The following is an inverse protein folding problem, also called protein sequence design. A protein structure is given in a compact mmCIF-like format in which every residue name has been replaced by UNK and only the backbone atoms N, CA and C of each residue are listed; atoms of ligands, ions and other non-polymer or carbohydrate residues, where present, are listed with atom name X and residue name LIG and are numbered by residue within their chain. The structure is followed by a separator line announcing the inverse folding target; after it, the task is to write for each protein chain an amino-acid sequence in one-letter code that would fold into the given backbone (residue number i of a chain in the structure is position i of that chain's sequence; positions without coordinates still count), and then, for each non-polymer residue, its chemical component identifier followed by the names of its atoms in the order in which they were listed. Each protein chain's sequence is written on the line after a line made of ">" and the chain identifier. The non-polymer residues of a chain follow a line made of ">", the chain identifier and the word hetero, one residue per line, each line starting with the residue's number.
data_IF_323851576395
#
_entry.id   IF_323851576395
#
_cell.length_a   1.000
_cell.length_b   1.000
_cell.length_c   1.000
_cell.angle_alpha   90.00
_cell.angle_beta   90.00
_cell.angle_gamma   90.00
#
_symmetry.space_group_name_H-M   'P 1'
#
loop_
_entity.id
_entity.type
_entity.pdbx_description
1 polymer ?
#
# COMPACT_ATOMS: atom_id res chain seq x y z
N UNK A 1 1.05 -0.70 -27.69
CA UNK A 1 0.87 -0.59 -26.02
C UNK A 1 2.01 -1.68 -25.57
N UNK A 2 2.41 -0.98 -24.66
CA UNK A 2 3.96 -1.23 -23.87
C UNK A 2 3.45 -2.70 -22.82
N UNK A 3 4.51 -3.54 -23.28
CA UNK A 3 4.22 -5.26 -22.33
C UNK A 3 4.05 -5.11 -20.73
N UNK A 4 4.08 -3.93 -20.14
CA UNK A 4 4.39 -3.71 -19.12
C UNK A 4 2.39 -3.21 -18.84
N UNK A 5 2.40 -2.69 -19.56
CA UNK A 5 0.86 -1.92 -19.81
C UNK A 5 -0.20 -3.21 -20.26
N UNK A 6 0.34 -4.47 -20.90
CA UNK A 6 -0.48 -5.40 -21.04
C UNK A 6 -0.73 -6.11 -19.72
N UNK A 7 0.54 -6.72 -19.14
CA UNK A 7 0.79 -7.61 -17.99
C UNK A 7 -0.64 -6.67 -17.03
N UNK A 8 -0.09 -5.66 -16.60
CA UNK A 8 -1.36 -4.90 -15.58
C UNK A 8 -2.57 -4.91 -16.01
N UNK A 9 -3.01 -5.24 -17.27
CA UNK A 9 -4.05 -4.68 -17.99
C UNK A 9 -5.17 -6.74 -17.90
N UNK A 10 -3.86 -7.29 -17.77
CA UNK A 10 -4.33 -8.78 -17.64
C UNK A 10 -4.17 -9.25 -16.27
N UNK A 11 -3.71 -8.46 -15.16
CA UNK A 11 -3.60 -8.77 -13.55
C UNK A 11 -5.06 -7.94 -13.50
N UNK A 12 -5.15 -7.13 -13.77
CA UNK A 12 -6.75 -6.27 -13.58
C UNK A 12 -7.88 -6.97 -13.73
N UNK A 13 -7.98 -7.35 -14.82
CA UNK A 13 -8.95 -8.53 -15.40
C UNK A 13 -9.02 -10.02 -14.59
N UNK A 14 -8.01 -10.51 -14.57
CA UNK A 14 -7.80 -11.54 -13.27
C UNK A 14 -8.41 -11.11 -11.45
N UNK A 15 -8.06 -9.88 -11.39
CA UNK A 15 -8.52 -9.14 -10.25
C UNK A 15 -9.90 -9.20 -9.70
N UNK A 16 -10.40 -8.41 -11.05
CA UNK A 16 -12.35 -8.69 -11.58
C UNK A 16 -12.92 -9.46 -11.36
N UNK A 17 -12.07 -10.80 -12.43
CA UNK A 17 -13.03 -12.28 -12.05
C UNK A 17 -13.23 -12.75 -10.74
N UNK A 18 -11.79 -12.52 -9.80
CA UNK A 18 -11.55 -13.19 -8.65
C UNK A 18 -13.08 -12.95 -7.44
N UNK A 19 -13.06 -10.98 -7.58
CA UNK A 19 -13.95 -10.34 -7.30
C UNK A 19 -15.25 -10.70 -7.44
N UNK A 20 -15.79 -10.74 -8.99
CA UNK A 20 -17.27 -11.17 -9.05
C UNK A 20 -17.58 -12.62 -8.98
N UNK A 21 -16.36 -13.57 -9.21
CA UNK A 21 -16.73 -15.01 -8.06
C UNK A 21 -17.20 -15.15 -6.61
N UNK A 22 -16.29 -14.20 -6.26
CA UNK A 22 -16.58 -13.37 -4.29
C UNK A 22 -17.84 -13.18 -4.07
N UNK A 23 -18.39 -12.43 -5.19
CA UNK A 23 -20.11 -11.45 -4.99
C UNK A 23 -21.19 -12.93 -4.54
N UNK A 24 -20.85 -14.02 -4.90
CA UNK A 24 -21.54 -15.64 -4.64
C UNK A 24 -20.98 -16.66 -4.02
N UNK A 25 -21.56 -16.98 -2.95
CA UNK A 25 -20.99 -18.16 -2.00
C UNK A 25 -20.77 -19.13 -3.19
N UNK A 26 -21.99 -19.83 -4.08
CA UNK A 26 -21.58 -20.81 -5.41
C UNK A 26 -20.22 -20.83 -5.78
N UNK A 27 -20.20 -19.88 -6.36
CA UNK A 27 -19.11 -18.99 -7.70
C UNK A 27 -17.87 -19.18 -6.96
N UNK A 28 -17.81 -18.90 -5.65
CA UNK A 28 -16.35 -18.98 -4.95
C UNK A 28 -15.58 -20.25 -4.12
N UNK A 29 -16.88 -21.34 -3.93
CA UNK A 29 -16.93 -22.30 -3.67
C UNK A 29 -16.09 -23.14 -5.14
N UNK A 30 -16.75 -22.61 -6.22
CA UNK A 30 -16.39 -23.39 -7.38
C UNK A 30 -15.37 -23.26 -8.06
N UNK A 31 -14.57 -22.08 -7.50
CA UNK A 31 -13.62 -21.08 -8.07
C UNK A 31 -12.57 -22.09 -7.22
N UNK A 32 -12.64 -21.90 -5.45
CA UNK A 32 -11.85 -22.60 -4.49
C UNK A 32 -11.74 -23.83 -4.85
N UNK A 33 -12.47 -25.31 -5.24
CA UNK A 33 -12.62 -26.42 -5.51
C UNK A 33 -11.63 -26.59 -7.02
N UNK A 34 -11.88 -25.78 -8.17
CA UNK A 34 -10.89 -25.32 -9.31
C UNK A 34 -9.99 -25.21 -8.96
N UNK A 35 -9.48 -24.31 -8.13
CA UNK A 35 -7.95 -24.24 -7.47
C UNK A 35 -7.19 -25.16 -6.97
N UNK A 36 -7.66 -26.08 -6.08
CA UNK A 36 -7.72 -26.85 -5.17
C UNK A 36 -7.70 -27.95 -6.05
N UNK A 37 -8.38 -27.95 -6.80
CA UNK A 37 -7.56 -29.31 -7.96
C UNK A 37 -7.32 -29.50 -9.02
N UNK A 38 -6.27 -28.21 -8.95
CA UNK A 38 -4.99 -28.21 -9.83
C UNK A 38 -4.21 -29.41 -9.68
N UNK A 39 -2.75 -30.02 -10.48
CA UNK A 39 -2.45 -31.13 -10.29
C UNK A 39 -1.10 -30.57 -10.22
N UNK A 40 0.26 -31.01 -9.32
CA UNK A 40 1.14 -30.63 -8.70
C UNK A 40 1.79 -30.17 -9.42
N UNK A 41 2.51 -30.05 -10.84
CA UNK A 41 2.91 -29.73 -11.83
C UNK A 41 2.12 -28.51 -12.06
N UNK A 42 0.96 -28.27 -12.13
CA UNK A 42 0.49 -27.15 -12.63
C UNK A 42 0.42 -25.85 -11.85
N UNK A 43 0.61 -26.46 -10.16
CA UNK A 43 0.38 -25.58 -9.41
C UNK A 43 2.25 -24.99 -8.98
N UNK A 44 3.35 -26.02 -9.28
CA UNK A 44 4.81 -26.03 -9.49
C UNK A 44 4.54 -25.08 -10.67
N UNK A 45 4.37 -24.86 -11.70
CA UNK A 45 4.43 -23.98 -12.88
C UNK A 45 4.31 -22.67 -12.67
N UNK A 46 3.13 -22.84 -11.99
CA UNK A 46 2.59 -21.24 -11.58
C UNK A 46 3.43 -20.29 -9.89
N UNK A 47 3.98 -21.37 -9.33
CA UNK A 47 4.65 -21.02 -8.24
C UNK A 47 6.41 -20.68 -9.34
N UNK A 48 6.50 -21.36 -9.73
CA UNK A 48 8.19 -20.98 -10.46
C UNK A 48 8.10 -19.98 -11.27
N UNK A 49 6.92 -19.58 -11.96
CA UNK A 49 6.40 -18.69 -12.94
C UNK A 49 6.50 -17.45 -11.78
N UNK A 50 6.08 -17.15 -10.41
CA UNK A 50 5.78 -16.08 -9.42
C UNK A 50 7.04 -16.07 -8.94
N UNK A 51 8.47 -16.92 -9.13
CA UNK A 51 9.31 -16.81 -8.88
C UNK A 51 9.74 -17.35 -6.70
N UNK A 52 8.22 -18.41 -6.81
CA UNK A 52 8.78 -18.84 -5.56
C UNK A 52 10.08 -19.59 -5.59
N UNK A 53 10.75 -20.08 -4.42
CA UNK A 53 12.05 -20.92 -4.28
C UNK A 53 11.40 -22.24 -4.37
N UNK A 54 12.36 -23.02 -5.03
CA UNK A 54 12.17 -24.78 -5.09
C UNK A 54 12.43 -25.59 -3.70
N UNK A 55 12.80 -24.85 -2.34
CA UNK A 55 12.56 -25.53 -1.32
C UNK A 55 10.98 -24.42 -0.27
N UNK A 56 10.84 -23.91 -1.59
CA UNK A 56 9.15 -23.56 -0.68
C UNK A 56 7.82 -24.15 -1.32
N UNK A 57 8.66 -24.95 -2.75
CA UNK A 57 7.12 -25.52 -3.46
C UNK A 57 5.93 -26.35 -2.84
N UNK A 58 6.24 -27.03 -2.00
CA UNK A 58 6.06 -27.70 -1.30
C UNK A 58 4.96 -26.75 0.07
N UNK A 59 4.84 -25.87 0.78
CA UNK A 59 4.43 -25.15 1.49
C UNK A 59 3.79 -24.29 -0.01
N UNK A 60 3.70 -24.10 -0.70
CA UNK A 60 2.84 -23.36 -1.96
C UNK A 60 1.90 -24.08 -2.14
N UNK A 61 2.04 -25.63 -2.68
CA UNK A 61 0.94 -26.60 -2.56
C UNK A 61 0.41 -26.51 -1.48
N UNK A 62 0.69 -27.24 -0.21
CA UNK A 62 -0.11 -27.63 0.55
C UNK A 62 -1.29 -25.72 1.02
N UNK A 63 -0.61 -24.42 0.91
CA UNK A 63 -1.27 -22.94 0.74
C UNK A 63 -2.36 -23.40 -0.20
N UNK A 64 -1.77 -23.82 -1.59
CA UNK A 64 -3.10 -24.05 -2.49
C UNK A 64 -4.31 -24.59 -2.34
N UNK A 65 -3.94 -25.90 -1.46
CA UNK A 65 -4.95 -26.90 -1.28
C UNK A 65 -6.10 -26.96 0.21
N UNK A 66 -5.20 -25.48 1.04
CA UNK A 66 -5.86 -25.23 1.97
C UNK A 66 -5.59 -26.37 3.15
N UNK A 67 -4.32 -26.49 3.00
CA UNK A 67 -3.75 -27.51 4.02
C UNK A 67 -3.10 -26.50 5.35
N UNK A 68 -2.39 -26.97 6.63
CA UNK A 68 -1.97 -26.59 7.33
C UNK A 68 -0.16 -26.91 6.93
N UNK A 69 0.70 -25.92 6.80
CA UNK A 69 1.72 -26.00 6.63
C UNK A 69 2.53 -24.81 7.08
N UNK A 70 4.27 -25.03 7.28
CA UNK A 70 5.10 -23.97 7.82
C UNK A 70 5.38 -22.55 7.79
N UNK A 71 4.64 -22.05 6.78
CA UNK A 71 4.25 -20.42 6.52
C UNK A 71 3.14 -20.14 7.22
N UNK A 72 2.18 -21.18 7.46
CA UNK A 72 0.37 -20.68 8.12
C UNK A 72 1.19 -20.75 9.89
N UNK A 73 2.01 -21.63 9.93
CA UNK A 73 2.04 -21.94 11.59
C UNK A 73 2.76 -20.50 11.82
N UNK A 74 4.03 -20.44 11.37
CA UNK A 74 4.63 -19.46 11.33
C UNK A 74 4.08 -17.81 11.41
N UNK A 75 3.08 -17.47 10.49
CA UNK A 75 2.61 -16.84 10.51
C UNK A 75 1.62 -16.49 12.06
N UNK A 76 1.14 -17.20 12.19
CA UNK A 76 0.11 -17.40 13.42
C UNK A 76 1.11 -17.14 14.74
N UNK A 77 2.60 -17.19 14.45
CA UNK A 77 3.41 -16.75 15.40
C UNK A 77 3.69 -15.35 15.67
N UNK A 78 3.59 -14.45 14.26
CA UNK A 78 4.01 -13.23 14.11
C UNK A 78 3.16 -12.40 13.66
N UNK A 79 1.24 -12.66 14.19
CA UNK A 79 0.10 -12.18 13.85
C UNK A 79 0.19 -10.91 14.52
N UNK A 80 0.03 -9.87 14.44
CA UNK A 80 -0.63 -8.58 15.37
C UNK A 80 1.09 -7.97 15.70
N UNK A 81 2.02 -8.79 15.39
CA UNK A 81 2.75 -7.91 15.83
C UNK A 81 3.14 -6.47 15.11
N UNK A 82 3.30 -6.48 13.93
CA UNK A 82 3.12 -5.26 13.11
C UNK A 82 1.39 -4.73 12.74
N UNK A 83 1.31 -3.74 12.67
CA UNK A 83 0.07 -3.10 12.98
C UNK A 83 -0.12 -1.98 11.87
N UNK A 84 -1.66 -1.85 11.37
CA UNK A 84 -1.85 -0.37 10.29
C UNK A 84 -1.55 0.79 11.47
N UNK A 85 -0.22 1.48 10.62
CA UNK A 85 -0.11 2.92 10.97
C UNK A 85 1.26 2.73 11.62
N UNK A 86 1.49 1.49 12.14
CA UNK A 86 3.02 1.01 12.69
C UNK A 86 3.93 2.16 10.99
N UNK A 87 5.13 2.85 11.70
CA UNK A 87 6.18 3.29 10.74
C UNK A 87 7.01 2.54 10.73
N UNK A 88 7.99 2.46 9.45
CA UNK A 88 9.27 1.63 9.43
C UNK A 88 10.03 3.05 9.21
N UNK A 89 10.94 3.00 9.81
CA UNK A 89 12.06 4.07 9.52
C UNK A 89 13.85 2.81 8.90
N UNK A 90 13.69 3.80 7.82
CA UNK A 90 15.11 2.71 6.97
C UNK A 90 15.88 3.58 6.43
N UNK A 91 17.13 3.19 6.38
CA UNK A 91 17.92 4.06 5.81
C UNK A 91 18.74 3.06 4.50
N UNK A 92 18.07 3.83 3.24
CA UNK A 92 19.06 3.29 1.64
C UNK A 92 20.30 3.56 1.91
N UNK A 93 21.08 2.50 0.45
CA UNK A 93 22.32 2.31 0.48
C UNK A 93 22.76 3.57 -0.51
N UNK A 94 21.92 4.08 -1.39
CA UNK A 94 21.91 5.19 -2.29
C UNK A 94 22.85 6.15 -2.03
N UNK A 95 23.36 6.97 -2.61
CA UNK A 95 24.26 8.66 -2.63
C UNK A 95 22.77 9.25 -2.51
N UNK A 96 22.06 9.37 -3.24
CA UNK A 96 20.47 10.37 -2.22
C UNK A 96 20.21 10.45 -0.56
N UNK A 97 20.52 8.49 -0.18
CA UNK A 97 19.89 8.54 1.30
C UNK A 97 20.88 8.72 1.86
N UNK A 98 22.36 8.72 1.58
CA UNK A 98 23.38 9.55 1.96
C UNK A 98 23.24 10.36 2.35
N UNK A 99 23.09 11.72 1.50
CA UNK A 99 22.62 13.06 1.25
C UNK A 99 21.78 13.50 2.19
N UNK A 100 20.93 12.59 2.26
CA UNK A 100 19.51 12.97 3.10
C UNK A 100 20.30 12.67 4.78
N UNK A 101 20.47 11.49 5.07
CA UNK A 101 20.72 11.42 6.60
C UNK A 101 22.23 12.42 6.83
N UNK A 102 22.84 11.90 5.92
CA UNK A 102 23.85 13.68 6.67
C UNK A 102 23.45 15.05 6.61
N UNK A 103 22.41 14.97 5.86
CA UNK A 103 21.51 16.60 6.24
C UNK A 103 20.90 16.62 7.10
N UNK A 104 20.16 15.77 7.17
CA UNK A 104 19.34 16.07 8.21
C UNK A 104 19.89 15.66 10.30
N UNK A 105 21.29 15.41 10.47
CA UNK A 105 22.06 15.51 11.52
C UNK A 105 22.21 17.10 11.96
N UNK A 106 22.10 18.17 10.87
CA UNK A 106 22.13 19.88 11.50
C UNK A 106 20.84 20.21 12.66
N UNK A 107 19.37 18.89 12.32
CA UNK A 107 18.26 19.57 12.74
C UNK A 107 17.99 18.90 14.14
N UNK A 108 18.97 17.40 13.92
CA UNK A 108 18.76 16.38 15.01
C UNK A 108 20.20 15.37 14.75
N UNK A 109 20.74 15.49 15.97
CA UNK A 109 22.19 15.09 15.72
C UNK A 109 22.00 13.13 15.29
N UNK A 110 21.12 12.72 16.06
CA UNK A 110 20.53 10.91 15.85
C UNK A 110 20.14 10.54 14.86
N UNK A 111 19.84 11.57 14.05
CA UNK A 111 18.77 11.59 12.56
C UNK A 111 19.58 10.42 11.64
N UNK A 112 19.14 9.04 11.61
CA UNK A 112 19.54 8.13 10.68
C UNK A 112 18.79 7.89 9.64
N UNK A 113 17.88 7.96 9.67
CA UNK A 113 16.68 7.37 8.70
C UNK A 113 16.38 7.97 7.41
N UNK A 114 16.86 7.57 5.88
CA UNK A 114 16.33 8.47 4.88
C UNK A 114 15.37 8.01 4.21
N UNK A 115 14.19 7.09 5.18
CA UNK A 115 12.76 7.03 4.38
C UNK A 115 11.59 6.46 5.45
N UNK A 116 10.57 6.91 4.95
CA UNK A 116 9.58 6.21 5.86
C UNK A 116 8.78 5.36 5.33
N UNK A 117 8.22 4.13 5.76
CA UNK A 117 7.06 3.50 5.07
C UNK A 117 6.00 3.44 5.87
N UNK A 118 4.79 3.44 6.13
CA UNK A 118 3.73 3.21 6.97
C UNK A 118 3.18 1.70 6.64
N UNK A 119 2.74 1.30 7.45
CA UNK A 119 2.09 -0.05 7.79
C UNK A 119 0.61 0.20 7.26
N UNK A 120 0.20 -0.48 6.27
CA UNK A 120 -1.15 -0.18 5.72
C UNK A 120 -2.02 -1.40 6.09
N UNK A 121 -1.55 -2.65 5.83
CA UNK A 121 -2.28 -3.58 6.33
C UNK A 121 -1.35 -4.82 6.76
N UNK A 122 -1.23 -6.00 7.22
CA UNK A 122 -0.55 -7.22 7.60
C UNK A 122 0.31 -7.07 6.71
N UNK A 123 2.05 -6.79 6.74
CA UNK A 123 2.77 -7.30 5.79
C UNK A 123 2.64 -6.39 4.60
N UNK A 124 2.46 -5.53 4.40
CA UNK A 124 1.92 -4.43 3.56
C UNK A 124 1.88 -3.00 4.02
N UNK A 125 3.32 -2.54 3.46
CA UNK A 125 3.58 -1.21 3.66
C UNK A 125 2.72 -0.34 2.69
N UNK A 126 2.71 0.76 2.72
CA UNK A 126 2.13 2.06 2.18
C UNK A 126 3.62 3.26 1.94
N UNK A 127 4.31 3.22 0.91
CA UNK A 127 5.60 4.44 1.11
C UNK A 127 5.23 5.43 -0.28
N UNK A 128 6.09 6.40 -0.55
CA UNK A 128 5.81 7.22 -1.58
C UNK A 128 7.76 7.27 -1.88
N UNK A 129 7.97 6.89 -3.30
CA UNK A 129 9.36 6.46 -3.90
C UNK A 129 9.30 7.56 -5.34
N UNK A 130 10.52 7.75 -5.23
CA UNK A 130 10.94 8.82 -6.81
C UNK A 130 10.10 8.21 -7.94
N UNK A 131 10.54 7.25 -8.58
CA UNK A 131 10.07 6.34 -9.82
C UNK A 131 8.27 6.00 -9.69
N UNK A 132 7.77 5.91 -8.55
CA UNK A 132 6.63 4.95 -8.70
C UNK A 132 5.49 5.73 -8.20
N UNK A 133 5.70 6.66 -6.75
CA UNK A 133 4.69 7.54 -6.59
C UNK A 133 4.54 7.03 -5.23
N UNK A 134 3.61 7.33 -4.68
CA UNK A 134 2.61 6.44 -3.60
C UNK A 134 2.44 5.08 -4.02
N UNK A 135 2.49 4.24 -3.35
CA UNK A 135 2.37 3.11 -3.94
C UNK A 135 2.05 1.37 -2.58
N UNK A 136 1.92 0.61 -2.62
CA UNK A 136 1.89 -0.80 -1.85
C UNK A 136 3.41 -1.15 -2.56
N UNK A 137 4.15 -2.01 -0.95
CA UNK A 137 4.75 -2.48 -1.15
C UNK A 137 5.20 -3.23 0.14
N UNK A 138 5.64 -4.51 0.03
CA UNK A 138 5.69 -5.81 1.18
C UNK A 138 6.77 -4.85 1.83
N UNK A 139 7.13 -5.30 2.98
CA UNK A 139 7.68 -5.00 4.28
C UNK A 139 8.90 -5.62 3.43
N UNK A 140 8.81 -6.73 3.52
CA UNK A 140 10.42 -7.29 2.49
C UNK A 140 10.89 -6.89 1.42
N UNK A 141 10.13 -5.95 0.53
CA UNK A 141 10.46 -4.78 -0.63
C UNK A 141 10.85 -3.47 0.15
N UNK A 142 10.29 -3.28 1.21
CA UNK A 142 10.64 -1.99 1.93
C UNK A 142 12.29 -2.18 2.57
N UNK A 143 12.04 -2.82 2.82
CA UNK A 143 13.20 -3.85 3.62
C UNK A 143 14.98 -4.23 2.77
N UNK A 144 14.27 -4.45 1.61
CA UNK A 144 15.46 -4.63 0.64
C UNK A 144 16.26 -3.73 0.21
N UNK A 145 17.76 -4.08 0.10
CA UNK A 145 18.97 -2.70 -0.03
C UNK A 145 18.83 -1.61 0.99
N UNK A 146 18.60 -2.28 2.34
CA UNK A 146 18.39 -1.11 3.14
C UNK A 146 19.75 -0.95 3.83
N UNK A 147 20.46 -0.64 4.93
CA UNK A 147 21.69 -0.73 5.91
C UNK A 147 20.62 -1.32 6.87
N UNK A 148 22.08 -1.98 7.62
CA UNK A 148 21.10 -2.20 9.43
C UNK A 148 20.80 -1.21 10.30
N UNK A 149 20.25 -1.32 11.38
CA UNK A 149 19.32 -0.46 11.71
C UNK A 149 18.33 0.35 11.65
N UNK A 150 17.23 -0.16 10.98
CA UNK A 150 16.05 -0.28 10.84
C UNK A 150 15.39 -0.17 12.42
N UNK A 151 14.17 0.49 12.26
CA UNK A 151 13.05 0.67 13.71
C UNK A 151 12.12 0.81 13.10
N UNK A 152 11.04 0.04 13.99
CA UNK A 152 10.05 0.52 13.62
C UNK A 152 8.94 1.14 15.42
N UNK A 153 8.40 1.76 14.32
CA UNK A 153 7.66 2.77 15.84
C UNK A 153 5.79 2.70 15.40
N UNK A 154 5.35 2.87 16.94
CA UNK A 154 4.29 2.86 16.79
C UNK A 154 4.06 4.43 17.67
N UNK A 155 2.52 4.41 17.17
CA UNK A 155 2.02 5.70 18.30
C UNK A 155 1.15 5.17 19.30
N UNK A 156 0.98 4.94 20.27
CA UNK A 156 0.13 5.49 21.55
C UNK A 156 -1.27 5.54 21.13
N UNK A 157 -1.22 6.69 20.43
CA UNK A 157 -2.67 7.45 20.63
C UNK A 157 -3.96 7.01 19.32
N UNK A 158 -3.19 5.62 18.19
CA UNK A 158 -4.00 5.39 17.68
C UNK A 158 -4.55 3.58 17.63
N UNK A 159 -5.74 4.09 18.52
CA UNK A 159 -6.24 2.62 18.64
C UNK A 159 -7.48 1.84 17.43
N UNK A 160 -7.71 0.88 18.29
CA UNK A 160 -8.73 0.36 17.23
C UNK A 160 -9.78 1.02 16.48
N UNK A 161 -10.38 1.82 17.16
CA UNK A 161 -11.47 3.14 16.24
C UNK A 161 -10.45 4.02 15.29
N UNK A 162 -9.40 3.95 14.99
CA UNK A 162 -8.75 4.67 14.19
C UNK A 162 -8.24 3.55 12.79
N UNK A 163 -8.70 2.02 12.79
CA UNK A 163 -7.62 1.50 12.04
C UNK A 163 -8.59 1.75 10.56
N UNK A 164 -10.32 2.00 10.82
CA UNK A 164 -10.59 1.88 9.42
C UNK A 164 -9.59 3.26 8.37
N UNK A 165 -9.81 4.21 9.29
CA UNK A 165 -9.55 5.54 8.56
C UNK A 165 -8.07 5.04 8.19
N UNK A 166 -6.88 4.70 9.37
CA UNK A 166 -5.66 4.07 8.34
C UNK A 166 -5.83 3.41 7.00
N UNK A 167 -6.78 2.75 6.93
CA UNK A 167 -6.66 1.97 5.79
C UNK A 167 -6.86 2.66 4.63
N UNK A 168 -8.36 3.26 5.04
CA UNK A 168 -8.68 4.84 4.03
C UNK A 168 -7.52 5.69 3.38
N UNK A 169 -7.03 5.98 4.55
CA UNK A 169 -5.96 6.88 4.34
C UNK A 169 -4.84 6.62 3.29
N UNK A 170 -4.07 5.19 3.57
CA UNK A 170 -3.23 4.13 2.96
C UNK A 170 -3.95 4.51 1.19
N UNK A 171 -5.19 3.60 1.59
CA UNK A 171 -5.69 3.81 -0.32
C UNK A 171 -6.07 4.96 -0.60
N UNK A 172 -6.51 5.90 0.00
CA UNK A 172 -6.61 7.55 -0.56
C UNK A 172 -5.42 8.10 -1.51
N UNK A 173 -4.28 8.13 -0.70
CA UNK A 173 -3.26 8.50 -1.35
C UNK A 173 -2.50 7.64 -2.24
N UNK A 174 -2.75 6.64 -2.69
CA UNK A 174 -2.22 5.67 -4.12
C UNK A 174 -2.00 6.42 -5.07
N UNK A 175 -1.66 6.09 -6.06
CA UNK A 175 -0.47 6.66 -7.05
C UNK A 175 -0.45 8.35 -7.30
N UNK A 176 -0.76 9.02 -5.76
CA UNK A 176 0.32 10.19 -5.61
C UNK A 176 1.78 10.28 -6.03
N UNK A 177 1.72 11.12 -7.35
CA UNK A 177 3.10 11.44 -7.65
C UNK A 177 4.11 12.00 -6.63
N UNK A 178 5.54 11.44 -6.55
CA UNK A 178 6.43 11.66 -6.02
C UNK A 178 6.91 13.41 -6.33
N UNK A 179 7.08 14.14 -5.61
CA UNK A 179 7.47 15.63 -5.68
C UNK A 179 7.65 15.81 -3.77
N UNK A 180 8.87 16.66 -3.80
CA UNK A 180 8.86 17.48 -2.65
C UNK A 180 9.11 18.81 -2.62
N UNK A 181 7.65 19.59 -2.11
CA UNK A 181 7.87 20.66 -2.42
C UNK A 181 7.73 21.73 -0.71
N UNK A 182 8.24 22.58 -0.51
CA UNK A 182 8.58 23.42 0.83
C UNK A 182 6.95 24.01 0.88
N UNK A 183 6.19 23.18 1.93
CA UNK A 183 4.85 23.86 2.35
C UNK A 183 4.50 23.11 3.91
N UNK A 184 4.26 24.44 4.51
CA UNK A 184 3.34 23.77 5.84
C UNK A 184 2.13 23.42 5.90
N UNK A 185 1.42 22.98 4.64
CA UNK A 185 0.16 22.46 4.59
C UNK A 185 0.14 20.74 3.69
N UNK A 186 -0.20 19.87 4.49
CA UNK A 186 0.34 18.75 3.59
C UNK A 186 -0.53 19.16 1.95
N UNK A 187 0.19 18.45 1.13
CA UNK A 187 0.47 18.40 -0.30
C UNK A 187 -1.04 17.58 -1.13
N UNK A 188 -1.80 18.85 -1.86
CA UNK A 188 -3.36 18.04 -2.22
C UNK A 188 -2.96 16.99 -3.54
N UNK A 189 -1.71 17.33 -4.20
CA UNK A 189 -1.52 16.39 -5.41
C UNK A 189 -0.16 15.24 -5.78
N UNK A 190 0.27 15.66 -4.92
CA UNK A 190 2.02 14.61 -4.42
C UNK A 190 1.96 14.21 -3.09
N UNK A 191 3.26 13.58 -3.06
CA UNK A 191 3.93 12.89 -1.47
C UNK A 191 5.11 12.69 -1.82
N UNK A 192 5.41 12.65 -0.33
CA UNK A 192 6.96 12.48 -0.54
C UNK A 192 7.04 11.41 1.12
N UNK A 193 7.80 10.45 1.24
CA UNK A 193 7.78 9.37 2.22
C UNK A 193 7.53 9.94 3.66
N UNK A 194 8.13 10.85 4.24
CA UNK A 194 7.36 11.36 5.76
C UNK A 194 6.34 11.95 5.29
N UNK A 195 6.31 13.18 4.42
CA UNK A 195 4.88 13.89 4.22
C UNK A 195 3.36 13.09 3.95
N UNK A 196 3.74 11.87 3.25
CA UNK A 196 2.79 10.62 3.10
C UNK A 196 2.58 10.18 4.82
N UNK A 197 3.93 9.85 5.65
CA UNK A 197 2.84 9.67 6.84
C UNK A 197 2.78 10.89 7.83
N UNK A 198 2.84 11.92 7.77
CA UNK A 198 1.72 12.82 8.14
C UNK A 198 0.01 13.25 8.01
N UNK A 199 0.52 12.95 6.04
CA UNK A 199 -1.08 13.09 5.57
C UNK A 199 -2.23 11.92 6.35
N UNK A 200 -1.50 10.97 6.76
CA UNK A 200 -2.22 9.26 6.86
C UNK A 200 -2.60 10.12 8.74
N UNK A 201 -2.07 10.28 9.59
CA UNK A 201 -1.54 10.15 10.21
C UNK A 201 -3.05 11.84 10.83
N UNK A 202 -2.77 12.51 9.68
CA UNK A 202 -3.50 13.68 10.26
C UNK A 202 -5.63 13.33 9.56
N UNK A 203 -5.42 12.47 8.23
CA UNK A 203 -6.94 11.69 8.07
C UNK A 203 -7.24 10.68 9.32
N UNK A 204 -6.40 10.13 10.05
CA UNK A 204 -7.03 9.68 11.02
C UNK A 204 -8.10 10.27 12.13
N UNK A 205 -7.76 11.49 12.17
CA UNK A 205 -7.89 12.80 13.45
C UNK A 205 -7.33 13.02 14.43
N UNK A 206 -6.00 11.86 14.77
CA UNK A 206 -5.47 11.92 15.82
C UNK A 206 -4.59 13.28 15.89
N UNK A 207 -4.49 13.76 17.11
CA UNK A 207 -3.83 15.22 17.17
C UNK A 207 -2.67 14.77 18.68
N UNK A 208 -2.04 15.79 18.51
CA UNK A 208 -0.46 16.02 19.81
C UNK A 208 -0.04 14.56 20.02
N UNK A 209 0.57 14.13 18.62
CA UNK A 209 1.42 13.32 18.36
C UNK A 209 2.59 13.57 17.40
N UNK A 210 2.91 14.98 18.03
CA UNK A 210 4.03 15.70 17.70
C UNK A 210 5.24 15.72 16.54
N UNK A 211 4.10 15.13 15.30
CA UNK A 211 4.66 15.27 13.60
C UNK A 211 4.49 16.66 13.55
N UNK A 212 5.20 17.35 12.83
CA UNK A 212 5.79 19.04 12.78
C UNK A 212 5.20 18.90 11.06
N UNK A 213 4.68 20.53 11.34
CA UNK A 213 4.14 20.95 10.30
C UNK A 213 5.29 21.83 9.27
N UNK A 214 6.60 21.28 9.73
CA UNK A 214 7.44 22.00 8.91
C UNK A 214 7.50 22.05 7.47
N UNK A 215 8.29 23.10 6.43
CA UNK A 215 7.70 23.33 5.28
C UNK A 215 8.46 22.04 4.39
N UNK A 216 9.20 20.97 5.04
CA UNK A 216 9.83 19.96 4.54
C UNK A 216 10.37 18.99 5.65
N UNK A 217 9.05 18.18 5.79
CA UNK A 217 9.40 17.10 7.15
C UNK A 217 10.78 16.05 6.55
N UNK A 218 11.88 16.45 7.19
CA UNK A 218 12.46 14.98 6.43
C UNK A 218 12.10 13.90 7.62
N UNK A 219 12.24 12.59 7.20
CA UNK A 219 12.52 11.27 7.91
C UNK A 219 12.91 11.39 8.91
N UNK A 220 14.39 11.86 9.63
CA UNK A 220 14.67 12.41 10.76
C UNK A 220 13.73 12.61 12.04
N UNK A 221 12.89 13.02 11.74
CA UNK A 221 11.56 13.83 12.59
C UNK A 221 11.00 12.77 12.81
N UNK A 222 10.59 11.76 12.00
CA UNK A 222 10.49 10.60 12.77
C UNK A 222 11.26 9.71 13.75
N UNK A 223 12.66 9.87 13.34
CA UNK A 223 13.87 9.26 14.39
C UNK A 223 13.65 10.47 15.64
N UNK A 224 13.63 11.62 15.70
CA UNK A 224 13.17 12.11 16.60
C UNK A 224 12.12 11.98 17.57
N UNK A 225 10.99 11.48 17.08
CA UNK A 225 9.55 11.61 17.77
C UNK A 225 9.86 10.28 18.81
N UNK A 226 10.35 8.87 18.07
CA UNK A 226 10.99 7.59 18.30
C UNK A 226 11.78 8.00 19.52
N UNK A 227 12.77 8.90 19.60
CA UNK A 227 13.30 8.64 20.75
C UNK A 227 13.34 9.79 21.97
N UNK A 228 12.05 10.87 21.81
CA UNK A 228 12.22 12.09 22.43
C UNK A 228 10.72 12.07 22.91
N UNK A 229 9.23 11.52 21.88
CA UNK A 229 7.97 12.13 22.25
C UNK A 229 7.21 11.57 22.94
N UNK A 230 6.40 11.69 23.95
CA UNK A 230 6.03 10.25 24.68
C UNK A 230 4.57 9.43 23.90
N UNK A 231 4.25 9.81 22.95
CA UNK A 231 2.99 9.37 22.19
C UNK A 231 3.76 8.41 21.12
N UNK A 232 4.73 7.64 21.38
CA UNK A 232 5.56 7.13 20.47
C UNK A 232 6.49 6.04 20.94
N UNK A 233 6.55 4.87 20.76
CA UNK A 233 6.97 3.91 21.10
C UNK A 233 8.26 2.92 20.55
N UNK A 234 9.18 2.70 20.31
CA UNK A 234 10.23 1.77 19.81
C UNK A 234 10.04 0.39 20.18
N UNK A 235 9.05 0.04 18.88
CA UNK A 235 8.16 -1.19 18.46
C UNK A 235 9.54 -2.28 18.10
N UNK A 236 10.67 -2.02 17.42
CA UNK A 236 10.98 -2.37 16.61
C UNK A 236 11.84 -4.07 16.88
N UNK A 237 12.52 -4.37 18.56
CA UNK A 237 12.03 -6.21 18.82
C UNK A 237 11.18 -6.72 18.86
N UNK A 238 9.77 -6.06 19.54
CA UNK A 238 8.45 -6.74 19.18
C UNK A 238 8.31 -6.75 17.35
N UNK A 239 8.54 -6.11 16.71
CA UNK A 239 8.02 -6.09 15.66
C UNK A 239 9.29 -7.40 14.60
N UNK A 240 10.43 -7.07 15.36
CA UNK A 240 11.38 -7.72 14.55
C UNK A 240 11.38 -9.68 14.17
N UNK A 241 10.59 -10.17 14.95
CA UNK A 241 10.28 -11.75 14.49
C UNK A 241 9.04 -11.73 13.24
N UNK A 242 8.34 -11.04 12.88
CA UNK A 242 7.33 -10.43 11.87
C UNK A 242 8.31 -9.60 10.81
N UNK A 243 9.21 -9.10 10.48
CA UNK A 243 9.85 -8.38 9.81
C UNK A 243 10.78 -9.99 8.83
N UNK A 244 11.82 -10.82 10.62
CA UNK A 244 12.05 -12.02 9.78
C UNK A 244 11.50 -12.87 8.93
N UNK A 245 10.05 -12.99 9.57
CA UNK A 245 9.13 -13.97 8.97
C UNK A 245 8.79 -13.08 7.52
N UNK A 246 8.49 -12.21 7.29
CA UNK A 246 8.71 -11.47 5.86
C UNK A 246 9.78 -12.03 4.63
N UNK A 247 11.13 -12.03 5.35
CA UNK A 247 12.37 -11.78 4.71
C UNK A 247 12.36 -12.88 3.88
N UNK A 248 11.98 -14.08 5.23
CA UNK A 248 11.81 -15.29 4.72
C UNK A 248 11.20 -15.91 3.96
N UNK A 249 9.64 -15.69 3.58
CA UNK A 249 8.76 -15.96 2.61
C UNK A 249 8.34 -14.54 1.79
N UNK A 250 9.34 -14.22 0.89
CA UNK A 250 8.30 -12.66 0.04
C UNK A 250 7.66 -12.95 -0.95
N UNK A 251 8.10 -14.26 -1.22
CA UNK A 251 7.23 -14.47 -2.62
C UNK A 251 5.96 -15.16 -2.39
N UNK A 252 5.68 -16.18 -0.95
CA UNK A 252 4.65 -16.80 -0.71
C UNK A 252 4.00 -15.10 0.30
N UNK A 253 4.24 -14.52 1.06
CA UNK A 253 3.53 -13.09 1.37
C UNK A 253 2.89 -12.35 -0.10
N UNK A 254 3.76 -12.06 -1.15
CA UNK A 254 3.56 -11.47 -2.12
C UNK A 254 2.07 -11.98 -2.98
N UNK A 255 1.88 -13.18 -2.77
CA UNK A 255 0.69 -14.16 -3.07
C UNK A 255 -0.35 -14.04 -2.21
N UNK A 256 -0.05 -14.19 -1.27
CA UNK A 256 -1.32 -14.04 0.06
C UNK A 256 -2.38 -12.17 0.06
N UNK A 257 -1.02 -11.57 -0.22
CA UNK A 257 -1.50 -9.91 -0.18
C UNK A 257 -1.85 -9.22 -1.06
N UNK A 258 -1.77 -10.13 -2.43
CA UNK A 258 -2.22 -9.81 -3.79
C UNK A 258 -3.44 -9.32 -4.23
N UNK A 259 -4.51 -10.15 -3.64
CA UNK A 259 -5.97 -9.71 -3.74
C UNK A 259 -6.19 -7.94 -3.08
N UNK A 260 -5.56 -8.19 -2.23
CA UNK A 260 -6.01 -6.66 -1.73
C UNK A 260 -5.23 -5.42 -2.81
N UNK A 261 -3.71 -5.98 -2.66
CA UNK A 261 -3.32 -5.17 -3.75
C UNK A 261 -3.32 -4.68 -5.24
N UNK A 262 -3.72 -5.76 -5.23
CA UNK A 262 -4.96 -5.62 -7.26
C UNK A 262 -6.18 -5.15 -6.91
N UNK A 263 -6.78 -5.30 -6.29
CA UNK A 263 -7.80 -5.04 -5.58
C UNK A 263 -8.22 -3.40 -5.51
N UNK A 264 -7.39 -2.84 -4.91
CA UNK A 264 -6.68 -1.03 -4.60
C UNK A 264 -6.74 -0.81 -6.30
N UNK A 265 -5.41 -1.39 -6.53
CA UNK A 265 -5.21 -0.86 -7.95
C UNK A 265 -6.74 -1.12 -9.19
N UNK A 266 -7.17 -1.81 -8.70
CA UNK A 266 -8.13 -2.13 -9.70
C UNK A 266 -9.56 -0.92 -9.69
N UNK A 267 -9.03 -1.19 -8.60
CA UNK A 267 -10.35 0.26 -7.53
C UNK A 267 -9.55 1.97 -8.41
N UNK A 268 -8.70 1.79 -8.55
CA UNK A 268 -8.03 3.41 -8.87
C UNK A 268 -8.20 3.43 -10.32
N UNK A 269 -7.42 2.08 -11.00
CA UNK A 269 -7.92 1.77 -12.75
C UNK A 269 -9.25 2.26 -13.06
N UNK A 270 -10.61 1.98 -12.55
CA UNK A 270 -11.92 2.10 -12.37
C UNK A 270 -11.87 3.69 -12.62
N UNK A 271 -11.85 3.94 -11.62
CA UNK A 271 -11.59 5.45 -10.99
C UNK A 271 -11.14 6.47 -12.19
N UNK A 272 -10.27 5.87 -12.86
CA UNK A 272 -9.25 6.32 -13.97
C UNK A 272 -10.11 6.47 -15.08
N UNK A 273 -10.73 5.40 -15.09
CA UNK A 273 -11.30 5.25 -16.33
C UNK A 273 -12.79 6.39 -16.65
N UNK A 274 -13.60 6.36 -15.04
CA UNK A 274 -14.54 7.35 -15.28
C UNK A 274 -14.15 8.52 -15.51
N UNK A 275 -12.99 8.86 -15.07
CA UNK A 275 -12.73 10.58 -15.16
C UNK A 275 -12.84 10.48 -16.66
N UNK A 276 -12.49 9.67 -17.26
CA UNK A 276 -11.78 9.51 -18.32
C UNK A 276 -13.09 9.72 -19.60
N UNK A 277 -14.06 9.21 -19.14
CA UNK A 277 -15.80 8.59 -19.76
C UNK A 277 -16.11 9.93 -19.66
N UNK A 278 -16.10 10.67 -17.92
CA UNK A 278 -16.68 12.42 -18.11
C UNK A 278 -16.40 13.18 -18.65
N UNK A 279 -14.85 12.80 -19.16
CA UNK A 279 -13.96 13.66 -20.06
C UNK A 279 -14.66 13.53 -21.96
N UNK A 280 -14.64 12.54 -22.12
CA UNK A 280 -15.18 12.38 -23.08
C UNK A 280 -16.85 12.33 -23.36
N UNK A 281 -17.92 12.03 -22.23
CA UNK A 281 -18.82 12.96 -22.68
C UNK A 281 -19.31 14.45 -22.40
N UNK A 282 -18.04 15.25 -21.80
CA UNK A 282 -17.87 16.42 -22.08
C UNK A 282 -17.82 17.29 -23.26
N UNK A 283 -16.75 16.25 -24.16
CA UNK A 283 -16.12 16.69 -25.05
C UNK A 283 -17.38 16.39 -26.30
N UNK A 284 -18.17 15.25 -26.05
CA UNK A 284 -19.06 14.79 -27.17
C UNK A 284 -20.23 16.10 -27.12
N UNK A 285 -21.03 16.46 -25.78
CA UNK A 285 -21.55 17.83 -25.76
C UNK A 285 -21.02 19.09 -26.50
N UNK A 286 -19.47 19.40 -26.27
CA UNK A 286 -19.13 20.48 -26.92
C UNK A 286 -18.86 20.58 -28.14
N UNK A 287 -19.20 19.37 -28.85
CA UNK A 287 -19.28 18.67 -30.23
C UNK A 287 -20.39 18.89 -30.74
N UNK A 288 -21.98 18.87 -30.03
CA UNK A 288 -23.17 18.48 -30.24
C UNK A 288 -23.42 17.37 -30.57
N UNK A 289 -22.63 16.21 -30.52
CA UNK A 289 -23.00 15.03 -30.63
C UNK A 289 -23.66 14.48 -29.76
N UNK A 290 -24.14 15.07 -27.97
CA UNK A 290 -25.12 14.67 -27.48
C UNK A 290 -25.48 15.73 -26.70
N UNK A 291 -26.35 15.72 -26.46
CA UNK A 291 -27.69 16.90 -25.78
C UNK A 291 -26.81 17.29 -24.62
N UNK A 292 -26.71 18.78 -23.85
CA UNK A 292 -26.43 18.67 -22.96
C UNK A 292 -27.01 18.12 -21.82
N UNK A 293 -28.34 18.04 -21.80
CA UNK A 293 -29.05 17.01 -21.10
C UNK A 293 -28.79 16.19 -20.46
N UNK A 294 -28.25 15.30 -21.97
CA UNK A 294 -28.07 13.87 -21.76
C UNK A 294 -26.70 14.09 -21.27
N UNK A 295 -25.64 14.61 -21.48
CA UNK A 295 -24.16 14.72 -21.15
C UNK A 295 -24.31 14.87 -19.48
N UNK A 296 -25.50 16.06 -18.60
CA UNK A 296 -25.73 15.93 -17.54
C UNK A 296 -25.90 14.39 -16.45
N UNK A 297 -27.13 13.54 -17.45
CA UNK A 297 -27.66 13.03 -16.55
C UNK A 297 -26.30 11.78 -16.87
N UNK A 298 -25.60 11.57 -17.75
CA UNK A 298 -24.86 10.34 -17.64
C UNK A 298 -23.43 11.11 -16.89
N UNK A 299 -23.19 12.07 -16.60
CA UNK A 299 -21.81 12.48 -15.74
C UNK A 299 -22.25 12.25 -14.18
N UNK A 300 -23.94 12.74 -14.37
CA UNK A 300 -24.62 12.47 -12.96
C UNK A 300 -24.68 11.03 -12.46
N UNK A 301 -24.80 9.71 -13.29
CA UNK A 301 -24.87 8.38 -13.15
C UNK A 301 -23.35 8.13 -12.52
N UNK A 302 -22.52 8.26 -13.04
CA UNK A 302 -20.57 8.10 -12.67
C UNK A 302 -20.58 8.45 -11.79
N UNK A 303 -21.05 10.09 -11.27
CA UNK A 303 -20.88 10.68 -10.09
C UNK A 303 -21.87 9.87 -8.40
N UNK A 304 -22.56 9.34 -8.99
CA UNK A 304 -23.25 9.10 -7.97
C UNK A 304 -22.48 7.48 -7.72
N UNK A 305 -22.36 6.89 -8.49
CA UNK A 305 -21.27 5.54 -8.20
C UNK A 305 -20.09 5.97 -7.40
N UNK A 306 -19.16 6.66 -8.02
CA UNK A 306 -18.15 7.22 -7.15
C UNK A 306 -18.85 7.74 -5.66
N UNK A 307 -19.78 8.45 -5.61
CA UNK A 307 -20.50 8.68 -3.96
C UNK A 307 -20.81 7.22 -3.19
N UNK A 308 -20.84 6.30 -3.67
CA UNK A 308 -21.54 5.49 -2.70
C UNK A 308 -19.86 4.52 -2.92
N UNK A 309 -18.78 4.86 -3.10
CA UNK A 309 -17.57 3.79 -2.76
C UNK A 309 -16.82 4.09 -1.29
N UNK A 310 -16.59 3.26 -0.56
CA UNK A 310 -15.93 3.38 -0.08
C UNK A 310 -14.59 3.67 0.39
N UNK A 311 -13.85 3.78 -0.67
CA UNK A 311 -12.81 4.26 -0.93
C UNK A 311 -13.01 5.48 -2.21
N UNK A 312 -11.83 6.56 -1.57
CA UNK A 312 -11.99 7.79 -2.62
C UNK A 312 -10.97 7.82 -2.55
N UNK A 313 -10.03 8.29 -4.05
CA UNK A 313 -8.58 8.75 -4.26
C UNK A 313 -8.55 10.04 -4.25
N UNK A 314 -7.33 10.93 -4.19
CA UNK A 314 -6.86 11.94 -3.90
C UNK A 314 -7.23 12.86 -4.86
N UNK A 315 -7.18 12.53 -5.85
CA UNK A 315 -7.38 13.27 -7.20
C UNK A 315 -9.36 13.53 -7.44
N UNK A 316 -10.04 12.98 -6.81
CA UNK A 316 -11.61 13.00 -6.40
C UNK A 316 -11.80 14.57 -6.47
N UNK A 317 -12.61 14.89 -7.63
CA UNK A 317 -13.62 16.07 -7.33
C UNK A 317 -14.73 16.06 -6.66
N UNK A 318 -15.43 16.48 -6.01
CA UNK A 318 -17.29 16.74 -5.78
C UNK A 318 -17.80 17.47 -6.59
#
# INVERSE_FOLDING_TARGET
>A
MDLDQMRQNARHAAAARIFAAMSSEEKSEQLLARIQGQSDAQIDFGARYEGVPADQLEIYRAMVRGQDNAFNQELSLVHNLLQPGDVILSTGDTFGAKVITKGQKFGYEHARSSHVALMHAEFVCVDAMPSLGVSNRLVSEVLTDVKPGWRVIRCRKLGSEHMDRVYQACAFYLAQPYKILPSKKPMKAAAYCSELARKVFLHTGITGIGIPNDRVLSPGKFDELADNHPQWEDVTEQAKPAIEFCMKYPKLMGMTTRLMTEGLKLNRKRFEERKAQIKQIQLAASKNAISKEKAKELIKSIREIENTMNHKFWDYTK
#
